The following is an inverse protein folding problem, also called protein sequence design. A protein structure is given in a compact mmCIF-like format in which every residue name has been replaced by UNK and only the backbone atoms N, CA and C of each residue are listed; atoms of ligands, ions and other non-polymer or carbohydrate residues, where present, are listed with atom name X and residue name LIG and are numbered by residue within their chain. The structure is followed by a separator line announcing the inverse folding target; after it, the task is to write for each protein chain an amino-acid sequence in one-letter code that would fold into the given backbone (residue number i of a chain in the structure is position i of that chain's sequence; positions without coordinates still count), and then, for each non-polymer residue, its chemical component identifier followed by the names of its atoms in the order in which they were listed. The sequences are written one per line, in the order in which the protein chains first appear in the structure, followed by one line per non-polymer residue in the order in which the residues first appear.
data_IF_063341932843
#
_entry.id   IF_063341932843
#
_cell.length_a   1.000
_cell.length_b   1.000
_cell.length_c   1.000
_cell.angle_alpha   90.00
_cell.angle_beta   90.00
_cell.angle_gamma   90.00
#
_symmetry.space_group_name_H-M   'P 1'
#
loop_
_entity.id
_entity.type
_entity.pdbx_description
1 polymer ?
2 water ?
#
# COMPACT_ATOMS: atom_id res chain seq x y z
N UNK A 4 -11.26 4.12 -0.48
CA UNK A 4 -10.38 3.19 -1.25
C UNK A 4 -11.04 1.82 -1.36
N UNK A 5 -11.54 1.51 -2.54
CA UNK A 5 -12.21 0.23 -2.77
C UNK A 5 -11.44 -0.61 -3.77
N UNK A 6 -11.85 -1.86 -3.95
CA UNK A 6 -11.15 -2.74 -4.87
C UNK A 6 -11.32 -2.37 -6.33
N UNK A 7 -10.23 -2.50 -7.08
CA UNK A 7 -10.23 -2.21 -8.50
C UNK A 7 -10.48 -3.54 -9.20
N UNK A 8 -10.60 -3.50 -10.52
CA UNK A 8 -10.86 -4.71 -11.28
C UNK A 8 -9.83 -4.95 -12.37
N UNK A 9 -8.56 -4.84 -12.01
CA UNK A 9 -7.48 -5.06 -12.96
C UNK A 9 -7.44 -6.54 -13.30
N UNK A 10 -6.99 -6.86 -14.51
CA UNK A 10 -6.89 -8.25 -14.93
C UNK A 10 -5.53 -8.78 -14.52
N UNK A 11 -4.57 -7.87 -14.40
CA UNK A 11 -3.22 -8.25 -14.01
C UNK A 11 -3.03 -8.22 -12.50
N UNK A 12 -1.93 -8.79 -12.04
CA UNK A 12 -1.62 -8.83 -10.61
C UNK A 12 -0.82 -7.60 -10.19
N UNK A 13 -0.37 -6.83 -11.17
CA UNK A 13 0.42 -5.64 -10.88
C UNK A 13 -0.37 -4.53 -10.23
N UNK A 14 0.21 -3.92 -9.20
CA UNK A 14 -0.44 -2.84 -8.49
C UNK A 14 0.21 -1.48 -8.77
N UNK A 15 -0.62 -0.44 -8.82
CA UNK A 15 -0.16 0.92 -9.05
C UNK A 15 -0.36 1.71 -7.76
N UNK A 16 0.35 2.82 -7.61
CA UNK A 16 0.23 3.64 -6.40
C UNK A 16 -1.21 4.01 -6.07
N UNK A 17 -2.04 4.14 -7.10
CA UNK A 17 -3.44 4.51 -6.90
C UNK A 17 -4.35 3.38 -6.42
N UNK A 18 -3.85 2.15 -6.43
CA UNK A 18 -4.63 1.00 -5.97
C UNK A 18 -4.50 0.92 -4.44
N UNK A 19 -5.04 1.93 -3.77
CA UNK A 19 -4.96 2.04 -2.31
C UNK A 19 -5.44 0.82 -1.53
N UNK A 20 -6.64 0.33 -1.86
CA UNK A 20 -7.18 -0.82 -1.16
C UNK A 20 -6.29 -2.05 -1.28
N UNK A 21 -5.91 -2.38 -2.52
CA UNK A 21 -5.06 -3.54 -2.77
C UNK A 21 -3.71 -3.48 -2.07
N UNK A 22 -3.08 -2.31 -2.10
CA UNK A 22 -1.77 -2.18 -1.46
C UNK A 22 -1.91 -2.29 0.06
N UNK A 23 -2.91 -1.61 0.60
CA UNK A 23 -3.15 -1.65 2.04
C UNK A 23 -3.43 -3.07 2.51
N UNK A 24 -4.23 -3.80 1.74
CA UNK A 24 -4.56 -5.19 2.08
C UNK A 24 -3.30 -6.05 2.04
N UNK A 25 -2.45 -5.79 1.05
CA UNK A 25 -1.21 -6.53 0.87
C UNK A 25 -0.29 -6.33 2.07
N UNK A 26 -0.17 -5.08 2.51
CA UNK A 26 0.69 -4.77 3.65
C UNK A 26 0.16 -5.46 4.91
N UNK A 27 -1.16 -5.45 5.08
CA UNK A 27 -1.78 -6.08 6.24
C UNK A 27 -1.58 -7.58 6.21
N UNK A 28 -1.71 -8.17 5.03
CA UNK A 28 -1.55 -9.60 4.88
C UNK A 28 -0.10 -10.02 5.14
N UNK A 29 0.85 -9.19 4.71
CA UNK A 29 2.27 -9.48 4.88
C UNK A 29 2.81 -9.21 6.28
N UNK A 30 2.29 -8.17 6.92
CA UNK A 30 2.75 -7.76 8.26
C UNK A 30 1.53 -7.66 9.16
N UNK A 31 0.91 -8.81 9.49
CA UNK A 31 -0.29 -8.94 10.32
C UNK A 31 -0.38 -8.30 11.70
N UNK A 32 0.73 -8.20 12.42
CA UNK A 32 0.67 -7.62 13.76
C UNK A 32 1.40 -6.30 13.97
N UNK A 33 1.83 -5.69 12.87
CA UNK A 33 2.51 -4.41 12.92
C UNK A 33 1.42 -3.33 12.93
N UNK A 34 1.43 -2.45 13.93
CA UNK A 34 0.43 -1.39 14.03
C UNK A 34 0.68 -0.31 12.97
N UNK A 35 -0.20 -0.22 11.97
CA UNK A 35 -0.08 0.76 10.88
C UNK A 35 0.11 2.18 11.37
N UNK A 36 -0.54 2.52 12.48
CA UNK A 36 -0.44 3.88 13.02
C UNK A 36 0.98 4.31 13.35
N UNK A 37 1.84 3.35 13.68
CA UNK A 37 3.22 3.65 14.03
C UNK A 37 4.16 3.70 12.84
N UNK A 38 3.66 3.35 11.66
CA UNK A 38 4.50 3.31 10.46
C UNK A 38 4.80 4.67 9.82
N UNK A 39 6.07 4.89 9.50
CA UNK A 39 6.49 6.13 8.85
C UNK A 39 6.43 5.97 7.34
N UNK A 40 6.04 7.04 6.64
CA UNK A 40 5.95 7.02 5.19
C UNK A 40 7.26 6.58 4.54
N UNK A 41 8.39 7.04 5.09
CA UNK A 41 9.68 6.68 4.51
C UNK A 41 9.87 5.18 4.44
N UNK A 42 9.48 4.48 5.51
CA UNK A 42 9.60 3.02 5.55
C UNK A 42 8.52 2.35 4.71
N UNK A 43 7.27 2.77 4.90
CA UNK A 43 6.18 2.16 4.14
C UNK A 43 6.42 2.25 2.64
N UNK A 44 6.94 3.39 2.18
CA UNK A 44 7.23 3.56 0.76
C UNK A 44 8.13 2.43 0.26
N UNK A 45 9.18 2.14 1.03
CA UNK A 45 10.12 1.09 0.67
C UNK A 45 9.47 -0.28 0.70
N UNK A 46 8.65 -0.53 1.71
CA UNK A 46 7.98 -1.82 1.82
C UNK A 46 7.05 -2.05 0.64
N UNK A 47 6.34 -1.00 0.23
CA UNK A 47 5.43 -1.11 -0.90
C UNK A 47 6.20 -1.38 -2.19
N UNK A 48 7.32 -0.68 -2.39
CA UNK A 48 8.11 -0.87 -3.60
C UNK A 48 8.69 -2.27 -3.69
N UNK A 49 8.81 -2.95 -2.56
CA UNK A 49 9.36 -4.30 -2.54
C UNK A 49 8.29 -5.38 -2.65
N UNK A 50 7.02 -4.98 -2.62
CA UNK A 50 5.95 -5.95 -2.75
C UNK A 50 6.05 -6.64 -4.10
N UNK A 51 5.83 -7.95 -4.12
CA UNK A 51 5.90 -8.71 -5.35
C UNK A 51 5.02 -8.11 -6.45
N UNK A 52 3.80 -7.71 -6.09
CA UNK A 52 2.88 -7.14 -7.06
C UNK A 52 3.06 -5.67 -7.39
N UNK A 53 3.95 -4.98 -6.69
CA UNK A 53 4.16 -3.57 -6.98
C UNK A 53 4.63 -3.43 -8.42
N UNK A 54 3.92 -2.63 -9.20
CA UNK A 54 4.28 -2.44 -10.60
C UNK A 54 4.19 -0.99 -11.02
N UNK A 55 4.74 -0.10 -10.21
CA UNK A 55 4.71 1.32 -10.53
C UNK A 55 6.12 1.87 -10.37
N UNK A 56 6.25 3.18 -10.55
CA UNK A 56 7.54 3.85 -10.42
C UNK A 56 7.67 4.38 -9.00
N UNK A 57 8.73 3.98 -8.29
CA UNK A 57 8.95 4.43 -6.91
C UNK A 57 8.88 5.95 -6.76
N UNK A 58 9.35 6.66 -7.77
CA UNK A 58 9.36 8.12 -7.76
C UNK A 58 7.97 8.74 -7.80
N UNK A 59 7.00 7.97 -8.27
CA UNK A 59 5.64 8.48 -8.45
C UNK A 59 4.71 8.62 -7.25
N UNK A 60 5.19 8.31 -6.05
CA UNK A 60 4.32 8.44 -4.89
C UNK A 60 4.34 9.88 -4.37
N UNK A 61 3.39 10.20 -3.50
CA UNK A 61 3.31 11.51 -2.85
C UNK A 61 2.59 11.26 -1.53
N UNK A 62 2.57 12.24 -0.64
CA UNK A 62 1.93 12.06 0.66
C UNK A 62 0.45 11.72 0.63
N UNK A 63 -0.27 12.24 -0.35
CA UNK A 63 -1.70 11.96 -0.45
C UNK A 63 -1.89 10.48 -0.78
N UNK A 64 -1.04 9.99 -1.68
CA UNK A 64 -1.07 8.59 -2.09
C UNK A 64 -0.74 7.68 -0.90
N UNK A 65 0.30 8.02 -0.16
CA UNK A 65 0.70 7.21 0.98
C UNK A 65 -0.30 7.28 2.14
N UNK A 66 -0.92 8.44 2.36
CA UNK A 66 -1.89 8.55 3.44
C UNK A 66 -3.10 7.67 3.14
N UNK A 67 -3.49 7.61 1.87
CA UNK A 67 -4.63 6.79 1.47
C UNK A 67 -4.35 5.33 1.79
N UNK A 68 -3.15 4.88 1.47
CA UNK A 68 -2.73 3.50 1.72
C UNK A 68 -2.65 3.22 3.22
N UNK A 69 -2.10 4.17 3.98
CA UNK A 69 -1.99 4.00 5.42
C UNK A 69 -3.38 3.88 6.04
N UNK A 70 -4.33 4.66 5.56
CA UNK A 70 -5.69 4.60 6.09
C UNK A 70 -6.37 3.27 5.78
N UNK A 71 -6.04 2.67 4.64
CA UNK A 71 -6.61 1.37 4.29
C UNK A 71 -6.02 0.32 5.21
N UNK A 72 -4.71 0.41 5.44
CA UNK A 72 -4.04 -0.53 6.32
C UNK A 72 -4.66 -0.44 7.71
N UNK A 73 -4.88 0.78 8.19
CA UNK A 73 -5.48 0.98 9.51
C UNK A 73 -6.86 0.31 9.56
N UNK A 74 -7.62 0.45 8.48
CA UNK A 74 -8.95 -0.15 8.39
C UNK A 74 -8.89 -1.67 8.41
N UNK A 75 -7.96 -2.24 7.65
CA UNK A 75 -7.81 -3.68 7.59
C UNK A 75 -7.36 -4.23 8.94
N UNK A 76 -6.60 -3.42 9.67
CA UNK A 76 -6.07 -3.81 10.98
C UNK A 76 -7.11 -3.74 12.10
#
# INVERSE_FOLDING_TARGET
MRGSHHHHHHGSGLKWTDSREIGEALYDAYPDLDPKTVRFTDMHQWICDLEDFDDDPQASNEKILEAILLVWLDEAE
#
